data_IF_140638696278
#
_entry.id   IF_140638696278
#
_cell.length_a   1.000
_cell.length_b   1.000
_cell.length_c   1.000
_cell.angle_alpha   90.00
_cell.angle_beta   90.00
_cell.angle_gamma   90.00
#
_symmetry.space_group_name_H-M   'P 1'
#
loop_
_entity.id
_entity.type
_entity.pdbx_description
1 polymer ?
#
# COMPACT_ATOMS: atom_id res chain seq x y z
N UNK A 1 9.47 26.42 -7.45
CA UNK A 1 9.33 25.24 -8.62
C UNK A 1 9.01 23.85 -7.98
N UNK A 2 8.24 23.87 -7.38
CA UNK A 2 7.98 22.49 -6.06
C UNK A 2 8.03 21.50 -6.92
N UNK A 3 9.54 20.90 -6.43
CA UNK A 3 10.01 19.81 -6.80
C UNK A 3 8.83 18.64 -6.39
N UNK A 4 8.84 18.20 -7.75
CA UNK A 4 8.17 16.82 -7.57
C UNK A 4 8.60 15.72 -7.06
N UNK A 5 8.87 16.27 -5.85
CA UNK A 5 9.30 15.31 -4.26
C UNK A 5 7.99 13.70 -4.49
N UNK A 6 8.24 12.95 -5.36
CA UNK A 6 7.33 11.97 -4.91
C UNK A 6 8.04 11.19 -3.41
N UNK A 7 6.77 11.04 -2.85
CA UNK A 7 6.62 11.47 -1.12
C UNK A 7 7.94 9.84 -0.62
N UNK A 8 8.71 10.10 -0.77
CA UNK A 8 9.75 8.34 -0.48
C UNK A 8 9.57 8.35 0.52
N UNK A 9 9.95 8.83 1.68
CA UNK A 9 9.44 8.68 2.89
C UNK A 9 7.59 7.97 3.26
N UNK A 10 6.73 8.16 2.17
CA UNK A 10 5.52 8.02 2.42
C UNK A 10 5.64 6.28 1.48
N UNK A 11 6.29 6.02 0.92
CA UNK A 11 6.33 5.12 -0.06
C UNK A 11 7.68 3.93 0.91
N UNK A 12 8.20 4.49 1.74
CA UNK A 12 9.31 3.48 2.56
C UNK A 12 7.94 3.27 3.54
N UNK A 13 7.23 3.86 4.35
CA UNK A 13 6.97 4.04 5.26
C UNK A 13 5.59 2.79 4.94
N UNK A 14 4.73 2.96 4.02
CA UNK A 14 4.24 1.83 2.79
C UNK A 14 4.64 -0.15 3.18
N UNK A 15 6.33 0.06 2.49
CA UNK A 15 6.89 -0.91 2.65
C UNK A 15 6.96 -1.30 3.64
N UNK A 16 7.17 -0.39 4.86
CA UNK A 16 7.78 -0.83 6.46
C UNK A 16 6.29 -1.89 7.03
N UNK A 17 5.11 -1.19 6.57
CA UNK A 17 4.31 -1.63 7.21
C UNK A 17 3.90 -3.08 6.40
N UNK A 18 4.69 -2.95 4.93
CA UNK A 18 3.80 -4.23 4.37
C UNK A 18 5.18 -5.19 5.07
N UNK A 19 6.32 -5.38 4.78
CA UNK A 19 7.48 -6.51 5.93
C UNK A 19 6.78 -6.54 6.90
N UNK A 20 6.28 -5.64 8.22
CA UNK A 20 5.78 -6.03 9.39
C UNK A 20 4.33 -6.77 9.07
N UNK A 21 3.46 -6.23 8.91
CA UNK A 21 2.37 -6.77 8.46
C UNK A 21 2.83 -8.89 8.16
N UNK A 22 3.86 -8.97 7.14
CA UNK A 22 4.46 -10.08 6.61
C UNK A 22 4.95 -11.02 7.81
N UNK A 23 5.63 -10.59 8.69
CA UNK A 23 6.23 -11.18 10.05
C UNK A 23 5.22 -11.33 11.25
N UNK A 24 4.62 -10.76 11.28
CA UNK A 24 2.64 -10.80 11.71
C UNK A 24 1.92 -11.81 11.52
N UNK A 25 1.74 -12.29 10.33
CA UNK A 25 1.08 -12.97 9.93
C UNK A 25 1.89 -14.79 9.81
N UNK A 26 3.20 -14.81 9.49
CA UNK A 26 4.35 -16.02 9.97
C UNK A 26 4.09 -16.42 11.19
N UNK A 27 4.19 -15.61 12.35
CA UNK A 27 4.51 -15.96 13.77
C UNK A 27 3.46 -17.10 14.10
N UNK A 28 2.25 -16.51 14.18
CA UNK A 28 1.01 -17.63 14.57
C UNK A 28 1.40 -18.98 13.34
N UNK A 29 1.34 -18.97 12.53
CA UNK A 29 1.94 -20.19 11.78
C UNK A 29 3.10 -21.27 12.55
N UNK A 30 4.15 -20.05 12.56
CA UNK A 30 5.79 -20.74 13.23
C UNK A 30 5.15 -21.52 14.77
N UNK A 31 4.19 -20.83 15.27
CA UNK A 31 3.91 -21.26 16.70
C UNK A 31 3.35 -22.39 17.10
N UNK A 32 2.53 -22.99 15.74
CA UNK A 32 1.80 -23.62 15.44
C UNK A 32 2.31 -24.95 15.31
N UNK A 33 3.36 -24.77 13.99
CA UNK A 33 4.34 -26.08 13.49
C UNK A 33 5.15 -26.73 14.79
N UNK A 34 5.10 -25.33 15.29
CA UNK A 34 6.41 -25.96 17.15
C UNK A 34 5.31 -27.33 17.90
N UNK A 35 3.84 -27.10 17.51
CA UNK A 35 3.08 -28.03 18.70
C UNK A 35 3.25 -29.39 18.74
N UNK A 36 3.82 -29.99 19.31
CA UNK A 36 3.83 -31.47 18.76
C UNK A 36 2.15 -32.30 19.63
N UNK A 37 1.79 -32.81 18.65
CA UNK A 37 0.17 -32.82 18.46
C UNK A 37 -0.36 -33.89 20.10
N UNK A 38 1.17 -34.96 20.09
CA UNK A 38 1.05 -35.85 21.39
C UNK A 38 0.90 -35.06 22.61
N UNK A 39 1.54 -34.15 22.71
CA UNK A 39 1.98 -33.49 24.19
C UNK A 39 0.98 -32.59 24.90
N UNK A 40 -0.28 -32.43 23.72
CA UNK A 40 -0.81 -31.23 24.12
C UNK A 40 -2.66 -31.59 24.51
N UNK A 41 -2.91 -31.40 25.60
CA UNK A 41 -4.27 -31.51 25.96
C UNK A 41 -5.33 -30.97 25.22
N UNK A 42 -6.49 -31.42 24.59
CA UNK A 42 -7.92 -30.99 23.81
C UNK A 42 -7.85 -29.06 24.85
N UNK A 43 -7.92 -29.03 25.63
CA UNK A 43 -8.19 -28.06 26.16
C UNK A 43 -7.10 -26.71 26.26
N UNK A 44 -5.38 -27.16 25.94
CA UNK A 44 -4.46 -26.18 25.57
C UNK A 44 -4.53 -26.09 24.13
N UNK A 45 -5.08 -27.23 23.53
CA UNK A 45 -5.07 -26.75 21.86
C UNK A 45 -5.83 -25.78 21.09
N UNK A 46 -6.93 -25.98 22.17
CA UNK A 46 -8.26 -24.81 22.09
C UNK A 46 -8.13 -23.55 22.35
N UNK A 47 -7.69 -23.45 23.61
CA UNK A 47 -6.97 -22.18 23.68
C UNK A 47 -5.98 -21.48 22.77
N UNK A 48 -4.88 -22.16 22.35
CA UNK A 48 -4.01 -22.00 21.07
C UNK A 48 -4.74 -21.88 19.76
N UNK A 49 -5.82 -22.47 19.39
CA UNK A 49 -6.36 -22.26 18.41
C UNK A 49 -6.71 -21.17 18.20
N UNK A 50 -7.55 -20.41 20.08
CA UNK A 50 -8.21 -18.98 19.87
C UNK A 50 -6.97 -18.01 19.72
N UNK A 51 -6.03 -18.38 20.65
CA UNK A 51 -4.82 -17.09 20.34
C UNK A 51 -4.40 -17.04 18.70
N UNK A 52 -4.28 -18.20 17.96
CA UNK A 52 -4.23 -17.90 16.77
C UNK A 52 -4.78 -17.19 15.81
N UNK A 53 -6.21 -17.58 16.14
CA UNK A 53 -7.87 -17.31 15.32
C UNK A 53 -7.40 -15.53 15.89
N UNK A 54 -7.49 -15.21 16.75
CA UNK A 54 -7.08 -13.64 17.29
C UNK A 54 -6.31 -13.07 16.69
N UNK A 55 -4.62 -13.83 16.30
CA UNK A 55 -3.41 -12.81 16.29
C UNK A 55 -3.98 -12.35 14.48
N UNK A 56 -4.36 -13.64 13.87
CA UNK A 56 -4.66 -13.68 12.58
C UNK A 56 -6.02 -12.71 12.07
N UNK A 57 -6.99 -12.56 12.54
CA UNK A 57 -8.03 -11.45 12.54
C UNK A 57 -7.59 -10.30 13.08
N UNK A 58 -6.27 -9.85 13.60
CA UNK A 58 -5.86 -9.24 13.80
C UNK A 58 -4.94 -8.57 12.71
N UNK A 59 -3.91 -9.55 12.07
CA UNK A 59 -3.20 -9.62 10.94
C UNK A 59 -3.43 -8.93 9.62
N UNK A 60 -5.05 -9.68 9.52
CA UNK A 60 -5.70 -9.36 8.02
C UNK A 60 -6.20 -8.02 8.33
N UNK A 61 -6.37 -7.59 9.37
CA UNK A 61 -7.40 -6.16 9.82
C UNK A 61 -6.23 -5.13 9.36
N UNK A 62 -4.83 -5.11 9.96
CA UNK A 62 -4.15 -4.49 9.59
C UNK A 62 -3.93 -4.11 7.93
N UNK A 63 -3.71 -5.63 7.34
CA UNK A 63 -3.46 -6.19 5.52
C UNK A 63 -4.42 -4.66 5.36
N UNK A 64 -5.48 -4.68 5.51
CA UNK A 64 -6.86 -3.69 4.99
C UNK A 64 -6.53 -2.58 5.17
N UNK A 65 -6.33 -2.16 6.18
CA UNK A 65 -6.01 -0.52 6.63
C UNK A 65 -4.34 -0.29 5.89
N UNK A 66 -3.54 -0.90 5.55
CA UNK A 66 -2.36 -0.35 4.80
C UNK A 66 -2.38 -0.62 3.33
N UNK A 67 -3.46 -1.95 3.09
CA UNK A 67 -3.41 -2.02 1.44
C UNK A 67 -4.45 -0.53 0.84
N UNK A 68 -5.67 -0.51 1.66
CA UNK A 68 -6.30 1.08 1.89
C UNK A 68 -5.57 2.45 1.45
N UNK A 69 -4.58 2.74 2.54
CA UNK A 69 -4.00 3.56 2.73
C UNK A 69 -3.24 3.83 1.62
N UNK A 70 -2.51 2.60 1.01
CA UNK A 70 -1.81 2.68 -0.39
C UNK A 70 -1.96 2.81 -1.17
N UNK A 71 -3.40 2.44 -1.45
CA UNK A 71 -4.54 2.42 -2.72
C UNK A 71 -4.84 4.33 -2.26
N UNK A 72 -5.24 4.60 -1.28
CA UNK A 72 -5.40 6.21 -1.27
C UNK A 72 -4.40 6.78 -1.81
N UNK A 73 -2.50 6.78 -1.30
CA UNK A 73 -1.54 7.34 -1.44
C UNK A 73 -1.74 7.00 -3.29
N UNK A 74 -1.50 6.33 -3.79
CA UNK A 74 -1.72 6.20 -4.78
C UNK A 74 -2.39 6.62 -6.03
N UNK A 75 -3.60 6.69 -5.41
CA UNK A 75 -4.37 7.69 -6.07
C UNK A 75 -4.62 8.98 -6.04
N UNK A 76 -3.68 9.64 -4.90
CA UNK A 76 -3.10 11.47 -4.62
C UNK A 76 -2.11 11.64 -5.58
N UNK A 77 -1.22 10.64 -5.79
CA UNK A 77 0.09 10.70 -6.48
C UNK A 77 -0.65 10.88 -8.14
N UNK A 78 -1.57 9.91 -8.91
CA UNK A 78 -2.40 10.17 -9.99
C UNK A 78 -2.81 11.13 -10.00
N UNK A 79 -3.52 11.62 -9.18
CA UNK A 79 -4.58 13.34 -9.51
C UNK A 79 -3.50 13.93 -9.31
N UNK A 80 -2.71 14.38 -8.50
CA UNK A 80 -1.30 15.36 -8.79
C UNK A 80 -0.46 15.25 -10.07
N UNK A 81 -0.01 14.11 -10.33
CA UNK A 81 0.62 13.85 -11.96
C UNK A 81 -0.28 14.57 -12.99
N UNK A 82 -1.89 14.23 -13.04
CA UNK A 82 -2.76 14.55 -13.80
C UNK A 82 -2.51 16.73 -13.88
N UNK A 83 -2.95 16.88 -12.61
CA UNK A 83 -2.90 17.89 -12.31
C UNK A 83 -2.03 19.04 -13.20
N UNK A 84 -0.27 18.57 -12.57
CA UNK A 84 0.19 18.98 -13.29
C UNK A 84 0.86 18.92 -14.83
N UNK A 85 0.65 17.74 -15.49
CA UNK A 85 0.29 17.43 -16.66
C UNK A 85 -0.68 18.70 -17.40
N UNK A 86 -1.77 18.69 -16.80
CA UNK A 86 -3.16 19.54 -17.35
C UNK A 86 -2.24 21.05 -17.15
N UNK A 87 -1.68 21.41 -16.25
CA UNK A 87 -1.34 22.66 -16.17
C UNK A 87 -0.06 22.83 -17.32
N UNK A 88 1.08 22.60 -17.33
CA UNK A 88 2.00 22.05 -17.67
C UNK A 88 1.29 22.55 -19.62
N UNK A 89 0.45 21.63 -20.31
CA UNK A 89 -0.71 21.29 -21.36
C UNK A 89 -1.37 23.20 -21.55
N UNK A 90 -1.43 23.54 -21.06
CA UNK A 90 -2.02 25.05 -21.04
C UNK A 90 -1.04 25.97 -20.39
N UNK A 91 0.32 26.01 -20.14
CA UNK A 91 1.18 26.83 -19.88
C UNK A 91 2.09 26.85 -21.04
N UNK A 92 1.65 25.48 -22.10
CA UNK A 92 2.76 25.77 -23.52
C UNK A 92 1.45 26.31 -24.43
N UNK A 93 2.51 27.10 -25.02
CA UNK A 93 1.83 28.23 -26.22
C UNK A 93 1.37 27.27 -27.03
N UNK A 94 0.40 27.17 -27.77
CA UNK A 94 -0.35 26.27 -28.85
C UNK A 94 0.24 26.66 -30.16
N UNK A 95 1.52 26.25 -30.40
CA UNK A 95 2.44 26.79 -30.91
C UNK A 95 1.92 25.72 -32.42
N UNK A 96 0.81 25.87 -33.40
CA UNK A 96 1.05 25.61 -34.46
C UNK A 96 -0.34 25.15 -35.03
N UNK A 97 -1.30 26.25 -35.34
CA UNK A 97 -2.16 26.23 -36.14
C UNK A 97 -2.75 27.67 -36.27
N UNK A 98 -1.67 28.46 -36.57
CA UNK A 98 -2.04 29.76 -37.14
C UNK A 98 -0.38 30.33 -38.07
N UNK A 99 -0.30 29.69 -38.74
CA UNK A 99 0.98 29.95 -39.86
C UNK A 99 1.14 29.19 -41.15
N UNK A 100 0.03 29.64 -42.13
CA UNK A 100 -0.07 28.55 -43.00
C UNK A 100 -1.47 28.47 -44.31
N UNK A 101 -2.41 29.30 -43.48
CA UNK A 101 -3.83 30.06 -44.42
C UNK A 101 -3.67 31.10 -44.70
N UNK A 102 -3.11 31.71 -45.70
CA UNK A 102 -3.16 32.47 -46.81
C UNK A 102 -2.42 34.09 -46.49
N UNK A 103 -1.57 34.64 -47.53
CA UNK A 103 -2.14 35.57 -48.66
C UNK A 103 -1.14 35.81 -49.37
N UNK A 104 -1.46 35.78 -50.97
CA UNK A 104 -1.00 36.45 -51.97
C UNK A 104 0.78 36.00 -52.37
#
# INVERSE_FOLDING_TARGET
MSDLYVDMETLDRVRHNIECISELMKRPGREMEDVDGWSMGVDALARRMDDFGNEWSYGIGQIEKFSDAASEALLKVKQEFQRVDGELADALPRTRSQAGGGRK
#
